data_IF_255877609627
#
_entry.id   IF_255877609627
#
_cell.length_a   1.000
_cell.length_b   1.000
_cell.length_c   1.000
_cell.angle_alpha   90.00
_cell.angle_beta   90.00
_cell.angle_gamma   90.00
#
_symmetry.space_group_name_H-M   'P 1'
#
loop_
_entity.id
_entity.type
_entity.pdbx_description
1 polymer ?
#
# COMPACT_ATOMS: atom_id res chain seq x y z
N UNK A 1 32.76 10.76 35.07
CA UNK A 1 31.57 10.23 34.23
C UNK A 1 31.47 11.39 33.35
N UNK A 2 31.92 11.07 32.13
CA UNK A 2 31.45 12.01 31.26
C UNK A 2 30.28 11.26 30.05
N UNK A 3 29.33 11.64 30.08
CA UNK A 3 27.97 11.50 28.98
C UNK A 3 28.49 11.29 27.67
N UNK A 4 28.73 10.01 27.32
CA UNK A 4 28.85 10.21 26.07
C UNK A 4 27.50 10.11 25.17
N UNK A 5 27.00 11.76 24.55
CA UNK A 5 25.62 11.31 23.75
C UNK A 5 26.63 11.04 22.37
N UNK A 6 26.03 9.72 22.13
CA UNK A 6 26.11 9.37 21.11
C UNK A 6 25.47 10.33 19.88
N UNK A 7 26.38 11.00 19.14
CA UNK A 7 26.22 11.20 17.89
C UNK A 7 25.51 10.68 16.83
N UNK A 8 24.25 10.59 16.75
CA UNK A 8 23.48 10.06 15.69
C UNK A 8 24.04 10.45 14.24
N UNK A 9 24.83 9.57 13.51
CA UNK A 9 25.28 10.03 12.38
C UNK A 9 24.44 9.97 11.17
N UNK A 10 23.61 11.25 11.50
CA UNK A 10 22.87 11.82 10.77
C UNK A 10 23.21 11.48 9.00
N UNK A 11 24.70 12.23 8.70
CA UNK A 11 25.04 11.88 7.38
C UNK A 11 24.59 10.41 7.07
N UNK A 12 25.21 9.32 7.21
CA UNK A 12 25.44 8.30 7.09
C UNK A 12 23.61 7.58 6.89
N UNK A 13 22.46 8.32 7.61
CA UNK A 13 21.45 7.70 7.30
C UNK A 13 20.98 8.51 6.15
N UNK A 14 21.51 9.95 5.79
CA UNK A 14 21.18 10.26 4.73
C UNK A 14 21.32 10.05 3.37
N UNK A 15 22.83 9.93 3.38
CA UNK A 15 23.34 9.09 2.27
C UNK A 15 23.02 7.97 2.05
N UNK A 16 22.52 7.25 2.89
CA UNK A 16 22.00 5.60 2.62
C UNK A 16 20.30 5.79 1.67
N UNK A 17 19.36 7.13 2.30
CA UNK A 17 18.47 6.96 2.08
C UNK A 17 18.63 7.57 0.13
N UNK A 18 19.36 8.07 0.02
CA UNK A 18 19.81 8.45 -1.27
C UNK A 18 20.16 7.57 -2.15
N UNK A 19 21.39 6.48 -1.93
CA UNK A 19 21.46 5.53 -2.62
C UNK A 19 20.04 4.68 -2.69
N UNK A 20 19.43 4.42 -1.99
CA UNK A 20 18.24 3.32 -2.35
C UNK A 20 17.13 4.33 -2.76
N UNK A 21 17.20 5.30 -3.17
CA UNK A 21 16.13 6.50 -4.22
C UNK A 21 16.83 6.48 -5.82
N UNK A 22 18.64 6.53 -5.94
CA UNK A 22 18.76 6.41 -6.82
C UNK A 22 19.10 4.88 -7.01
N UNK A 23 19.28 3.97 -6.73
CA UNK A 23 19.05 2.76 -6.69
C UNK A 23 17.81 2.24 -7.18
N UNK A 24 16.41 2.90 -6.95
CA UNK A 24 15.12 2.25 -7.71
C UNK A 24 14.91 3.29 -8.32
N UNK A 25 15.76 4.49 -8.99
CA UNK A 25 15.33 5.09 -10.29
C UNK A 25 16.25 4.60 -11.09
N UNK A 26 17.15 4.37 -10.91
CA UNK A 26 18.02 3.48 -12.42
C UNK A 26 17.83 1.89 -12.76
N UNK A 27 16.62 1.46 -12.11
CA UNK A 27 16.60 0.24 -12.37
C UNK A 27 15.12 -0.45 -13.62
N UNK A 28 16.00 -0.99 -14.27
CA UNK A 28 15.40 -1.94 -15.62
C UNK A 28 14.03 -2.25 -15.62
N UNK A 29 14.03 -3.26 -15.12
CA UNK A 29 12.57 -3.92 -14.89
C UNK A 29 12.21 -3.56 -13.79
N UNK A 30 11.62 -2.59 -13.52
CA UNK A 30 10.55 -2.09 -11.92
C UNK A 30 8.95 -3.10 -12.16
N UNK A 31 8.73 -3.04 -13.25
CA UNK A 31 7.76 -3.70 -13.40
C UNK A 31 7.48 -5.17 -12.79
N UNK A 32 8.85 -6.08 -13.42
CA UNK A 32 8.44 -7.31 -12.97
C UNK A 32 8.68 -7.30 -11.63
N UNK A 33 10.17 -6.63 -11.31
CA UNK A 33 10.83 -6.89 -9.67
C UNK A 33 9.57 -6.33 -8.56
N UNK A 34 8.43 -5.65 -9.07
CA UNK A 34 7.39 -4.95 -8.22
C UNK A 34 6.36 -5.94 -7.90
N UNK A 35 6.02 -6.48 -9.45
CA UNK A 35 5.23 -7.90 -9.28
C UNK A 35 5.44 -8.60 -8.45
N UNK A 36 7.07 -9.43 -8.73
CA UNK A 36 7.33 -10.03 -7.59
C UNK A 36 7.30 -9.93 -6.32
N UNK A 37 7.49 -8.54 -5.60
CA UNK A 37 7.35 -8.12 -4.49
C UNK A 37 5.54 -8.14 -4.05
N UNK A 38 5.13 -7.68 -4.69
CA UNK A 38 3.79 -7.60 -4.64
C UNK A 38 3.01 -9.15 -4.52
N UNK A 39 3.62 -10.10 -5.31
CA UNK A 39 2.97 -11.40 -5.22
C UNK A 39 3.42 -11.87 -3.53
N UNK A 40 4.34 -11.18 -3.43
CA UNK A 40 5.56 -11.74 -2.06
C UNK A 40 4.03 -11.53 -0.88
N UNK A 41 4.27 -10.01 -0.33
CA UNK A 41 3.82 -9.23 0.33
C UNK A 41 2.14 -9.69 0.65
N UNK A 42 1.45 -9.68 -0.54
CA UNK A 42 0.27 -9.72 -1.33
C UNK A 42 -0.43 -11.03 -1.51
N UNK A 43 -0.10 -11.92 -1.00
CA UNK A 43 -0.83 -13.29 -1.57
C UNK A 43 -1.85 -13.48 -2.08
N UNK A 44 -2.44 -12.88 -1.65
CA UNK A 44 -4.33 -13.28 -1.72
C UNK A 44 -4.55 -11.60 -2.56
N UNK A 45 -4.23 -10.97 -2.41
CA UNK A 45 -4.76 -9.73 -3.57
C UNK A 45 -5.22 -10.28 -5.21
N UNK A 46 -6.20 -9.90 -5.64
CA UNK A 46 -6.32 -10.18 -7.06
C UNK A 46 -5.56 -9.53 -7.86
N UNK A 47 -5.18 -10.30 -8.71
CA UNK A 47 -3.52 -9.66 -9.40
C UNK A 47 -4.17 -8.43 -10.66
N UNK A 48 -5.31 -8.31 -10.84
CA UNK A 48 -6.10 -7.28 -11.09
C UNK A 48 -5.91 -5.66 -10.37
N UNK A 49 -5.95 -6.10 -8.65
CA UNK A 49 -5.94 -4.84 -8.25
C UNK A 49 -4.09 -4.78 -8.35
N UNK A 50 -3.37 -5.86 -7.70
CA UNK A 50 -1.63 -5.80 -7.95
C UNK A 50 -1.09 -4.76 -9.18
N UNK A 51 -1.88 -5.52 -10.01
CA UNK A 51 -1.35 -4.13 -11.37
C UNK A 51 -1.78 -2.96 -10.98
N UNK A 52 -2.62 -2.49 -10.61
CA UNK A 52 -2.87 -1.20 -10.45
C UNK A 52 -1.89 -0.58 -9.32
N UNK A 53 -1.90 -0.91 -7.71
CA UNK A 53 -1.04 -1.09 -7.30
C UNK A 53 0.41 -0.73 -7.63
N UNK A 54 1.06 -1.46 -8.52
CA UNK A 54 2.25 -1.73 -9.34
C UNK A 54 2.02 -0.18 -10.16
N UNK A 55 1.52 -0.26 -10.95
CA UNK A 55 1.23 1.55 -11.71
C UNK A 55 1.49 2.55 -11.02
N UNK A 56 0.64 1.99 -9.88
CA UNK A 56 0.61 4.00 -9.08
C UNK A 56 1.61 3.90 -8.16
N UNK A 57 2.23 3.34 -7.60
CA UNK A 57 3.50 3.09 -6.61
C UNK A 57 4.66 2.94 -7.56
N UNK A 58 5.03 1.92 -8.39
CA UNK A 58 6.39 1.93 -9.09
C UNK A 58 6.45 2.31 -10.63
N UNK A 59 5.74 2.31 -11.64
CA UNK A 59 5.69 2.77 -12.95
C UNK A 59 5.16 4.21 -12.49
N UNK A 60 4.33 4.80 -12.43
CA UNK A 60 3.96 6.28 -12.60
C UNK A 60 4.14 7.34 -11.48
N UNK A 61 3.96 6.41 -10.47
CA UNK A 61 4.12 6.91 -9.15
C UNK A 61 5.76 7.73 -8.67
N UNK A 62 6.66 7.19 -9.11
CA UNK A 62 7.86 7.86 -8.99
C UNK A 62 8.15 8.69 -9.99
N UNK A 63 7.41 9.19 -11.09
CA UNK A 63 7.42 10.11 -11.97
C UNK A 63 6.80 11.12 -11.25
N UNK A 64 5.85 11.20 -10.91
CA UNK A 64 4.61 11.94 -10.19
C UNK A 64 5.38 12.76 -8.87
N UNK A 65 5.95 11.58 -8.22
CA UNK A 65 6.80 12.25 -6.44
C UNK A 65 8.59 13.14 -7.40
N UNK A 66 9.13 12.96 -8.15
CA UNK A 66 9.85 13.72 -8.51
C UNK A 66 9.49 14.48 -9.12
N UNK A 67 8.66 14.34 -10.45
CA UNK A 67 8.05 16.23 -10.77
C UNK A 67 7.41 16.92 -9.73
N UNK A 68 7.03 16.62 -8.52
CA UNK A 68 6.69 17.25 -7.38
C UNK A 68 7.83 18.12 -6.56
N UNK A 69 9.00 17.16 -6.44
CA UNK A 69 10.01 17.33 -5.57
C UNK A 69 10.83 18.36 -7.21
N UNK A 70 10.73 17.78 -8.19
CA UNK A 70 11.04 19.37 -8.85
C UNK A 70 10.71 20.67 -8.82
N UNK A 71 8.95 20.86 -9.06
CA UNK A 71 8.30 21.79 -8.71
C UNK A 71 8.86 22.53 -7.52
N UNK A 72 8.74 21.76 -6.10
CA UNK A 72 9.33 22.46 -5.03
C UNK A 72 10.76 23.20 -4.94
N UNK A 73 11.60 22.27 -5.84
CA UNK A 73 13.26 23.12 -6.02
C UNK A 73 13.14 23.90 -6.70
N UNK A 74 12.32 24.29 -8.09
CA UNK A 74 12.39 25.12 -8.72
C UNK A 74 11.70 26.48 -7.85
N UNK A 75 10.37 25.92 -6.95
CA UNK A 75 9.97 27.33 -6.16
C UNK A 75 10.83 27.83 -4.86
N UNK A 76 11.76 27.08 -4.47
CA UNK A 76 12.30 27.37 -3.33
C UNK A 76 13.86 28.47 -4.20
N UNK A 77 13.81 28.06 -5.58
CA UNK A 77 15.01 28.96 -6.14
C UNK A 77 14.84 30.44 -6.47
N UNK A 78 13.30 30.39 -7.27
CA UNK A 78 12.89 31.50 -7.44
C UNK A 78 10.96 31.14 -7.19
N UNK A 79 10.53 32.36 -6.15
CA UNK A 79 9.59 31.87 -5.58
C UNK A 79 8.05 32.16 -6.90
N UNK A 80 8.56 33.03 -7.75
CA UNK A 80 7.96 33.32 -9.21
C UNK A 80 7.62 31.85 -9.92
N UNK A 81 8.07 30.97 -9.89
CA UNK A 81 7.77 29.52 -10.12
C UNK A 81 6.76 28.69 -8.99
N UNK A 82 5.45 29.09 -9.15
CA UNK A 82 4.37 28.63 -8.56
C UNK A 82 4.37 26.75 -8.65
N UNK A 83 4.15 26.08 -7.47
CA UNK A 83 4.17 24.94 -7.42
C UNK A 83 2.69 24.78 -8.82
N UNK A 84 2.37 24.03 -9.50
CA UNK A 84 1.19 23.83 -10.54
C UNK A 84 0.58 22.59 -9.13
N UNK A 85 -0.89 23.09 -9.45
CA UNK A 85 -1.83 22.03 -8.74
C UNK A 85 -2.10 21.04 -9.28
N UNK A 86 -1.46 20.56 -10.54
CA UNK A 86 -1.62 19.41 -11.40
C UNK A 86 0.03 18.48 -10.83
N UNK A 87 0.77 18.98 -10.29
CA UNK A 87 2.37 18.19 -9.85
C UNK A 87 1.73 17.56 -8.45
N UNK A 88 0.98 18.50 -7.48
CA UNK A 88 0.31 18.19 -6.49
C UNK A 88 -0.91 17.24 -6.79
N UNK A 89 -1.98 17.54 -7.60
CA UNK A 89 -2.59 16.45 -7.89
C UNK A 89 -2.40 15.09 -8.34
N UNK A 90 -1.56 15.17 -9.34
CA UNK A 90 -0.89 13.75 -9.91
C UNK A 90 0.14 13.09 -8.63
N UNK A 91 0.36 13.20 -8.11
CA UNK A 91 1.21 13.00 -6.63
C UNK A 91 -0.08 12.47 -5.62
N UNK A 92 -1.09 13.23 -5.31
CA UNK A 92 -1.84 12.91 -4.43
C UNK A 92 -2.70 11.79 -5.09
N UNK A 93 -2.98 11.89 -6.44
CA UNK A 93 -4.28 10.88 -7.10
C UNK A 93 -3.17 9.37 -7.27
N UNK A 94 -1.87 9.26 -6.75
CA UNK A 94 -1.20 8.33 -6.81
C UNK A 94 -0.51 7.26 -5.17
N UNK A 95 -1.26 8.12 -4.46
CA UNK A 95 -0.71 7.84 -2.68
C UNK A 95 -2.08 7.62 -2.39
N UNK A 96 -2.99 8.14 -2.94
CA UNK A 96 -4.68 7.94 -2.94
C UNK A 96 -4.89 6.29 -2.97
N UNK A 97 -4.64 5.63 -4.19
CA UNK A 97 -4.71 4.72 -5.01
C UNK A 97 -4.44 3.96 -4.53
N UNK A 98 -2.81 3.91 -3.94
CA UNK A 98 -2.03 2.94 -3.29
C UNK A 98 -3.02 2.90 -1.50
N UNK A 99 -3.36 3.53 -0.95
CA UNK A 99 -4.46 3.42 0.37
C UNK A 99 -5.62 2.50 0.11
N UNK A 100 -6.25 2.87 -1.45
CA UNK A 100 -7.18 2.42 -1.45
C UNK A 100 -6.72 0.81 -1.60
N UNK A 101 -5.66 0.59 -2.39
CA UNK A 101 -5.53 -0.95 -2.59
C UNK A 101 -5.37 -1.11 -0.44
N UNK A 102 -4.60 -0.88 -0.12
CA UNK A 102 -4.23 -1.15 1.37
C UNK A 102 -5.65 -1.46 2.20
N UNK A 103 -6.48 -0.42 1.89
CA UNK A 103 -7.83 -0.81 2.60
C UNK A 103 -8.58 -1.67 1.83
N UNK A 104 -8.61 -2.13 0.66
CA UNK A 104 -9.18 -3.39 -0.31
C UNK A 104 -8.52 -4.85 -0.14
N UNK A 105 -6.98 -4.31 0.67
CA UNK A 105 -6.69 -5.81 0.64
C UNK A 105 -7.29 -7.16 1.51
N UNK A 106 -7.12 -8.26 0.83
CA UNK A 106 -8.07 -9.06 0.87
C UNK A 106 -7.60 -9.68 2.30
N UNK A 107 -7.62 -9.12 3.37
CA UNK A 107 -6.95 -9.75 4.46
C UNK A 107 -7.87 -10.53 5.50
N UNK A 108 -9.22 -9.87 5.18
CA UNK A 108 -10.50 -10.73 5.87
C UNK A 108 -11.32 -11.83 4.48
N UNK A 109 -10.40 -11.56 3.55
CA UNK A 109 -11.00 -12.69 2.52
C UNK A 109 -11.03 -14.34 2.84
N UNK A 110 -9.73 -15.00 3.45
CA UNK A 110 -9.62 -16.43 3.45
C UNK A 110 -10.37 -16.64 4.20
N UNK A 111 -10.20 -16.11 5.55
CA UNK A 111 -11.31 -16.19 6.56
C UNK A 111 -12.71 -16.66 6.45
N UNK A 112 -13.32 -15.16 5.21
CA UNK A 112 -14.46 -14.85 4.73
C UNK A 112 -14.74 -16.67 4.15
N UNK A 113 -13.52 -16.79 3.19
CA UNK A 113 -13.79 -17.70 2.43
C UNK A 113 -13.90 -19.33 3.09
N UNK A 114 -13.00 -19.36 4.06
CA UNK A 114 -13.43 -20.44 4.82
C UNK A 114 -14.61 -20.60 5.63
N UNK A 115 -15.12 -19.51 6.28
CA UNK A 115 -16.60 -19.34 7.02
C UNK A 115 -17.25 -20.06 6.36
N UNK A 116 -17.19 -19.53 4.65
CA UNK A 116 -18.20 -19.78 3.74
C UNK A 116 -18.07 -21.55 3.32
N UNK A 117 -17.05 -22.32 3.38
CA UNK A 117 -16.52 -23.42 2.99
C UNK A 117 -17.15 -24.22 4.17
N UNK A 118 -16.78 -24.01 5.39
CA UNK A 118 -17.25 -24.20 6.52
C UNK A 118 -19.07 -24.48 6.88
N UNK A 119 -19.37 -23.33 6.42
CA UNK A 119 -21.17 -23.32 6.45
C UNK A 119 -21.35 -24.44 5.31
N UNK A 120 -20.65 -24.27 4.03
CA UNK A 120 -21.28 -25.58 3.36
C UNK A 120 -21.16 -26.99 4.01
N UNK A 121 -20.07 -27.43 4.80
CA UNK A 121 -19.63 -28.23 5.00
C UNK A 121 -20.71 -28.84 6.11
N UNK A 122 -20.87 -28.07 7.06
CA UNK A 122 -21.79 -28.03 8.19
C UNK A 122 -23.44 -28.38 7.48
N UNK A 123 -23.71 -27.79 6.77
CA UNK A 123 -24.96 -28.26 5.93
C UNK A 123 -25.37 -29.35 5.65
N UNK A 124 -24.01 -29.90 5.09
CA UNK A 124 -23.70 -31.18 4.31
C UNK A 124 -24.44 -32.29 5.37
N UNK A 125 -23.32 -31.88 6.49
CA UNK A 125 -23.30 -33.22 7.51
C UNK A 125 -24.99 -32.98 8.36
N UNK A 126 -26.07 -31.68 8.28
CA UNK A 126 -27.43 -31.79 8.91
C UNK A 126 -26.78 -31.07 9.92
N UNK A 127 -25.74 -30.67 9.97
CA UNK A 127 -25.02 -29.75 11.54
C UNK A 127 -25.11 -28.03 11.40
N UNK A 128 -26.89 -28.14 11.27
CA UNK A 128 -27.23 -26.81 11.66
C UNK A 128 -27.17 -25.43 12.57
N UNK A 129 -27.10 -25.95 13.76
CA UNK A 129 -27.04 -25.34 14.71
C UNK A 129 -25.60 -24.43 14.40
N UNK A 130 -24.42 -25.33 14.05
CA UNK A 130 -22.92 -25.17 13.95
C UNK A 130 -22.77 -24.25 12.70
N UNK A 131 -24.04 -24.37 11.52
CA UNK A 131 -23.74 -23.71 10.35
C UNK A 131 -23.99 -22.40 10.85
N UNK A 132 -24.71 -22.20 11.65
CA UNK A 132 -26.21 -20.37 11.93
C UNK A 132 -24.85 -19.75 12.99
N UNK A 133 -23.92 -20.79 13.94
CA UNK A 133 -22.70 -20.00 14.29
C UNK A 133 -21.41 -19.37 13.22
N UNK A 134 -21.30 -20.26 12.85
CA UNK A 134 -20.56 -19.78 11.65
C UNK A 134 -21.34 -18.48 10.77
N UNK A 135 -22.46 -18.41 10.47
CA UNK A 135 -23.01 -17.35 10.06
C UNK A 135 -22.86 -15.97 10.64
N UNK A 136 -23.05 -16.40 11.84
CA UNK A 136 -23.04 -15.05 12.55
C UNK A 136 -21.41 -14.25 12.73
N UNK A 137 -20.48 -15.36 12.94
CA UNK A 137 -18.92 -15.06 12.66
C UNK A 137 -18.78 -14.42 11.77
N UNK A 138 -19.03 -14.97 10.31
CA UNK A 138 -19.04 -14.18 9.07
C UNK A 138 -19.83 -12.69 9.08
N UNK A 139 -20.80 -12.66 9.60
CA UNK A 139 -21.33 -10.99 9.67
C UNK A 139 -20.49 -10.35 10.30
N UNK A 140 -20.02 -10.93 11.57
CA UNK A 140 -19.32 -9.95 12.20
C UNK A 140 -17.88 -9.84 11.80
N UNK A 141 -16.81 -10.52 10.77
CA UNK A 141 -15.64 -10.65 9.71
C UNK A 141 -16.25 -9.04 8.35
N UNK A 142 -17.51 -9.18 8.45
CA UNK A 142 -17.88 -8.29 7.08
C UNK A 142 -17.72 -6.75 7.61
N UNK A 143 -18.75 -7.02 8.96
CA UNK A 143 -19.16 -5.58 9.78
C UNK A 143 -17.96 -4.73 10.36
N UNK A 144 -16.88 -5.45 10.66
CA UNK A 144 -15.89 -5.07 11.34
C UNK A 144 -15.08 -4.14 9.80
N UNK A 145 -15.15 -4.99 8.93
CA UNK A 145 -14.55 -4.30 7.41
C UNK A 145 -15.04 -3.21 7.03
N UNK A 146 -16.19 -3.11 7.49
CA UNK A 146 -17.06 -2.08 6.83
C UNK A 146 -16.59 -0.09 7.95
N UNK A 147 -16.38 -0.37 8.94
CA UNK A 147 -15.98 0.39 9.94
C UNK A 147 -14.40 0.61 9.43
N UNK A 148 -14.47 1.49 8.68
CA UNK A 148 -12.91 2.25 7.89
C UNK A 148 -13.55 3.50 8.62
N UNK A 149 -12.18 4.01 9.01
CA UNK A 149 -11.73 5.48 10.06
C UNK A 149 -12.44 6.40 8.67
N UNK A 150 -13.10 7.27 8.97
CA UNK A 150 -13.95 8.49 8.34
C UNK A 150 -12.99 9.44 8.47
N UNK A 151 -12.27 10.10 7.34
CA UNK A 151 -11.28 11.00 7.51
C UNK A 151 -12.19 12.33 6.47
#
# INVERSE_FOLDING_TARGET
MSDQIKEIDFDSAHQRKMKIVQSLIERDDIRRDARESFKKAYPNAPECMTEVAIFHVYVDGIGATLDWLVAIENFLRNPDNLIPHSKSSHLLYHIYNWHQFLALLPEGYPKIVELVEDIKAYINDDEIDVALDSIEELEDVLQARLDNPDF
#
